data_IF_669322916394
#
_entry.id   IF_669322916394
#
_cell.length_a   1.000
_cell.length_b   1.000
_cell.length_c   1.000
_cell.angle_alpha   90.00
_cell.angle_beta   90.00
_cell.angle_gamma   90.00
#
_symmetry.space_group_name_H-M   'P 1'
#
loop_
_entity.id
_entity.type
_entity.pdbx_description
1 polymer ?
#
# COMPACT_ATOMS: atom_id res chain seq x y z
N UNK A 1 7.49 12.06 -16.26
CA UNK A 1 6.63 12.35 -15.01
C UNK A 1 7.62 11.15 -13.91
N UNK A 2 7.28 11.71 -12.49
CA UNK A 2 8.21 10.10 -11.54
C UNK A 2 6.80 9.06 -11.61
N UNK A 3 7.37 8.01 -11.42
CA UNK A 3 6.11 7.39 -12.06
C UNK A 3 5.76 6.67 -10.25
N UNK A 4 4.71 7.28 -10.09
CA UNK A 4 4.29 7.18 -8.44
C UNK A 4 3.29 5.98 -8.96
N UNK A 5 3.92 4.65 -7.61
CA UNK A 5 3.29 3.62 -8.10
C UNK A 5 1.82 4.03 -6.93
N UNK A 6 0.76 3.59 -7.55
CA UNK A 6 -0.63 2.96 -7.46
C UNK A 6 -0.89 1.97 -6.05
N UNK A 7 -2.49 1.92 -5.79
CA UNK A 7 -2.73 0.87 -5.32
C UNK A 7 -2.97 -0.24 -6.32
N UNK A 8 -3.20 -0.28 -7.95
CA UNK A 8 -3.28 -1.35 -8.65
C UNK A 8 -1.82 -2.12 -8.99
N UNK A 9 -0.52 -1.37 -9.05
CA UNK A 9 0.29 -1.59 -9.04
C UNK A 9 0.97 -2.86 -7.98
N UNK A 10 0.21 -2.77 -6.83
CA UNK A 10 0.40 -3.84 -5.94
C UNK A 10 -0.26 -4.19 -4.94
N UNK A 11 -1.50 -4.44 -5.18
CA UNK A 11 -2.71 -5.19 -4.89
C UNK A 11 -2.46 -6.70 -5.61
N UNK A 12 -3.21 -7.49 -4.43
CA UNK A 12 -3.73 -8.70 -4.72
C UNK A 12 -4.90 -8.88 -5.25
N UNK A 13 -4.34 -9.64 -6.53
CA UNK A 13 -6.06 -9.46 -7.68
C UNK A 13 -6.83 -11.74 -7.19
N UNK A 14 -6.30 -12.29 -6.85
CA UNK A 14 -6.37 -13.29 -6.49
C UNK A 14 -7.36 -13.34 -5.09
N UNK A 15 -8.12 -12.73 -4.87
CA UNK A 15 -8.56 -12.26 -3.75
C UNK A 15 -9.74 -13.60 -3.22
N UNK A 16 -9.58 -14.21 -1.81
CA UNK A 16 -10.35 -15.21 -1.35
C UNK A 16 -11.63 -14.34 -0.57
N UNK A 17 -13.02 -14.45 -1.29
CA UNK A 17 -13.83 -14.07 -0.26
C UNK A 17 -15.18 -14.75 0.13
N UNK A 18 -15.77 -14.11 0.71
CA UNK A 18 -17.26 -14.75 1.99
C UNK A 18 -18.41 -14.24 1.19
N UNK A 19 -19.19 -15.01 1.45
CA UNK A 19 -20.76 -14.58 1.20
C UNK A 19 -21.44 -14.15 2.51
N UNK A 20 -22.21 -13.50 2.47
CA UNK A 20 -22.77 -12.63 3.62
C UNK A 20 -23.57 -13.56 5.25
N UNK A 21 -23.59 -14.79 4.25
CA UNK A 21 -24.41 -16.11 4.96
C UNK A 21 -22.97 -17.34 5.20
N UNK A 22 -21.91 -16.82 4.86
CA UNK A 22 -20.67 -18.20 4.92
C UNK A 22 -20.67 -18.33 6.89
N UNK A 23 -20.52 -19.46 7.00
CA UNK A 23 -20.81 -19.70 8.27
C UNK A 23 -18.99 -19.94 9.14
N UNK A 24 -19.33 -19.12 10.26
CA UNK A 24 -18.38 -19.00 11.54
C UNK A 24 -17.24 -20.15 10.70
N UNK A 25 -17.75 -21.12 10.85
CA UNK A 25 -16.33 -22.24 11.03
C UNK A 25 -15.83 -22.39 9.40
N UNK A 26 -16.71 -22.52 8.68
CA UNK A 26 -15.80 -22.22 7.58
C UNK A 26 -14.75 -20.73 7.17
N UNK A 27 -15.83 -19.83 8.06
CA UNK A 27 -14.53 -18.31 7.90
C UNK A 27 -13.16 -18.80 8.08
N UNK A 28 -12.98 -19.50 9.57
CA UNK A 28 -12.03 -19.81 10.36
C UNK A 28 -10.85 -20.89 9.55
N UNK A 29 -12.00 -22.18 8.94
CA UNK A 29 -11.52 -22.53 7.79
C UNK A 29 -10.32 -22.40 6.86
N UNK A 30 -11.29 -21.33 6.54
CA UNK A 30 -10.87 -20.19 5.23
C UNK A 30 -9.70 -19.43 5.26
N UNK A 31 -9.52 -19.15 6.49
CA UNK A 31 -8.53 -17.85 6.76
C UNK A 31 -7.42 -18.64 7.20
N UNK A 32 -7.44 -19.84 7.72
CA UNK A 32 -6.61 -20.63 8.45
C UNK A 32 -5.38 -21.36 7.20
N UNK A 33 -6.65 -22.21 6.12
CA UNK A 33 -6.13 -23.38 4.88
C UNK A 33 -5.33 -22.33 4.17
N UNK A 34 -5.61 -20.81 3.79
CA UNK A 34 -4.96 -20.54 3.08
C UNK A 34 -4.09 -19.21 3.88
N UNK A 35 -4.10 -18.76 4.72
CA UNK A 35 -2.75 -18.39 5.55
C UNK A 35 -3.06 -16.62 5.38
N UNK A 36 -4.30 -16.24 5.32
CA UNK A 36 -4.64 -14.97 5.14
C UNK A 36 -5.29 -14.36 6.45
N UNK A 37 -4.83 -12.74 6.72
CA UNK A 37 -5.40 -12.37 7.75
C UNK A 37 -6.43 -11.84 7.75
N UNK A 38 -7.48 -11.63 6.55
CA UNK A 38 -9.13 -10.96 6.48
C UNK A 38 -9.05 -11.67 5.25
N UNK A 39 -11.15 -11.69 4.85
CA UNK A 39 -11.55 -11.83 3.68
C UNK A 39 -12.31 -10.70 3.76
N UNK A 40 -12.30 -10.21 2.48
CA UNK A 40 -13.28 -9.37 2.14
C UNK A 40 -14.88 -10.37 1.94
N UNK A 41 -16.30 -9.55 2.55
CA UNK A 41 -17.53 -10.22 2.40
C UNK A 41 -18.41 -9.85 1.08
N UNK A 42 -18.78 -10.10 0.34
CA UNK A 42 -19.17 -9.83 -1.12
C UNK A 42 -20.86 -9.92 -1.16
N UNK A 43 -21.46 -9.41 -1.81
CA UNK A 43 -22.72 -9.52 -2.49
C UNK A 43 -22.98 -10.26 -3.66
N UNK A 44 -24.21 -10.09 -4.03
CA UNK A 44 -24.25 -11.34 -4.88
C UNK A 44 -23.91 -10.54 -6.27
N UNK A 45 -23.90 -9.21 -6.29
CA UNK A 45 -23.20 -8.22 -7.45
C UNK A 45 -21.81 -9.13 -7.55
N UNK A 46 -21.34 -9.03 -6.52
CA UNK A 46 -19.63 -9.09 -6.45
C UNK A 46 -18.79 -7.89 -5.78
N UNK A 47 -19.82 -6.85 -5.29
CA UNK A 47 -19.37 -5.77 -4.48
C UNK A 47 -19.30 -6.01 -3.23
N UNK A 48 -18.14 -5.67 -2.52
CA UNK A 48 -17.10 -6.15 -0.90
C UNK A 48 -18.67 -4.88 -0.08
N UNK A 49 -19.30 -5.74 0.83
CA UNK A 49 -20.12 -5.08 1.79
C UNK A 49 -19.62 -4.60 3.43
N UNK A 50 -18.55 -5.77 3.28
CA UNK A 50 -17.60 -6.22 4.98
C UNK A 50 -16.47 -6.88 4.54
N UNK A 51 -15.54 -6.30 5.65
CA UNK A 51 -14.80 -6.90 5.80
C UNK A 51 -14.54 -8.24 7.22
N UNK A 52 -14.01 -9.39 7.17
CA UNK A 52 -13.78 -10.26 8.20
C UNK A 52 -12.31 -10.37 8.52
N UNK A 53 -11.99 -10.00 9.77
CA UNK A 53 -10.35 -10.70 10.22
C UNK A 53 -10.04 -12.19 11.04
N UNK A 54 -9.08 -12.29 10.93
CA UNK A 54 -8.57 -13.57 11.85
C UNK A 54 -8.83 -12.43 13.52
N UNK A 55 -8.55 -11.30 13.08
CA UNK A 55 -8.80 -10.71 15.13
C UNK A 55 -10.20 -10.48 14.87
N UNK A 56 -10.99 -10.19 14.16
CA UNK A 56 -12.52 -10.65 14.99
C UNK A 56 -12.73 -11.81 15.34
N UNK A 57 -12.63 -13.07 14.47
CA UNK A 57 -12.65 -14.51 14.89
C UNK A 57 -11.93 -14.69 16.04
N UNK A 58 -10.81 -14.41 16.29
CA UNK A 58 -9.90 -14.33 17.99
C UNK A 58 -10.84 -13.74 18.84
N UNK A 59 -11.65 -12.57 18.82
CA UNK A 59 -12.51 -11.67 19.18
C UNK A 59 -13.87 -12.62 19.74
N UNK A 60 -14.27 -13.23 18.77
CA UNK A 60 -15.66 -14.26 18.32
C UNK A 60 -15.01 -15.49 19.76
N UNK A 61 -13.97 -16.00 20.10
CA UNK A 61 -13.66 -16.98 20.36
C UNK A 61 -13.54 -16.93 21.99
N UNK A 62 -12.86 -15.37 21.71
CA UNK A 62 -12.44 -15.32 23.26
C UNK A 62 -13.03 -14.68 24.18
N UNK A 63 -14.26 -14.15 23.57
CA UNK A 63 -15.59 -13.42 24.22
C UNK A 63 -14.83 -11.54 24.09
N UNK A 64 -13.82 -11.25 24.14
CA UNK A 64 -13.64 -10.10 24.31
C UNK A 64 -14.34 -8.81 23.42
N UNK A 65 -14.62 -7.89 24.09
CA UNK A 65 -14.96 -6.85 23.78
C UNK A 65 -14.40 -5.97 22.58
N UNK A 66 -14.64 -5.14 21.63
CA UNK A 66 -13.87 -4.11 21.42
C UNK A 66 -13.27 -3.49 22.02
N UNK A 67 -12.03 -2.46 21.27
CA UNK A 67 -11.48 -1.47 22.37
C UNK A 67 -11.99 -0.27 22.41
N UNK A 68 -13.05 -0.03 21.32
CA UNK A 68 -14.14 1.24 21.63
C UNK A 68 -14.84 1.06 21.66
N UNK A 69 -15.50 1.10 22.88
CA UNK A 69 -16.75 1.45 23.43
C UNK A 69 -16.33 2.34 25.03
N UNK A 70 -16.28 3.59 24.51
CA UNK A 70 -16.84 3.96 26.18
C UNK A 70 -18.09 3.90 26.53
N UNK A 71 -18.73 3.16 27.59
CA UNK A 71 -19.48 2.75 28.00
C UNK A 71 -19.64 1.46 27.84
N UNK A 72 -19.09 0.58 28.67
CA UNK A 72 -19.68 -0.86 28.84
C UNK A 72 -20.75 -1.60 29.32
N UNK A 73 -21.90 -1.15 28.58
CA UNK A 73 -22.99 -1.51 28.49
C UNK A 73 -23.76 -1.64 26.91
N UNK A 74 -23.24 -1.52 26.36
CA UNK A 74 -23.03 -1.86 24.83
C UNK A 74 -23.82 -3.17 24.14
N UNK A 75 -24.63 -3.63 23.89
CA UNK A 75 -25.13 -5.07 23.08
C UNK A 75 -24.50 -4.93 22.25
N UNK A 76 -24.21 -4.10 21.61
CA UNK A 76 -23.60 -4.27 20.08
C UNK A 76 -22.04 -4.98 20.22
N UNK A 77 -21.23 -4.52 21.78
CA UNK A 77 -19.87 -5.18 22.19
C UNK A 77 -20.20 -6.78 22.09
N UNK A 78 -21.04 -7.45 22.15
CA UNK A 78 -21.21 -8.67 22.42
C UNK A 78 -21.67 -9.05 20.96
N UNK A 79 -22.41 -8.26 20.42
CA UNK A 79 -22.86 -9.25 19.32
C UNK A 79 -21.74 -10.07 18.12
N UNK A 80 -20.43 -9.50 18.27
CA UNK A 80 -19.09 -10.32 17.42
C UNK A 80 -19.28 -11.72 18.20
N UNK A 81 -18.98 -11.76 19.42
CA UNK A 81 -18.96 -13.02 20.30
C UNK A 81 -20.22 -14.09 20.52
N UNK A 82 -21.20 -13.33 19.17
CA UNK A 82 -21.99 -14.49 19.35
C UNK A 82 -22.70 -14.52 17.76
N UNK A 83 -21.87 -14.10 16.57
CA UNK A 83 -21.92 -14.28 15.03
C UNK A 83 -21.59 -15.49 15.04
N UNK A 84 -22.73 -15.90 14.04
CA UNK A 84 -23.08 -17.49 13.47
C UNK A 84 -22.47 -17.33 11.95
N UNK A 85 -22.72 -15.69 11.01
CA UNK A 85 -22.14 -15.84 9.99
C UNK A 85 -21.15 -14.62 9.88
N UNK A 86 -20.89 -14.69 8.32
CA UNK A 86 -19.98 -13.90 8.16
C UNK A 86 -20.62 -12.08 8.06
N UNK A 87 -21.60 -11.95 7.65
CA UNK A 87 -22.55 -11.18 8.07
C UNK A 87 -22.61 -9.68 9.40
N UNK A 88 -22.61 -11.15 10.10
CA UNK A 88 -22.96 -10.47 11.92
C UNK A 88 -21.26 -10.66 12.19
N UNK A 89 -20.48 -11.42 11.56
CA UNK A 89 -18.80 -11.33 12.25
C UNK A 89 -17.97 -9.72 11.38
N UNK A 90 -18.66 -9.25 10.17
CA UNK A 90 -18.10 -8.31 9.95
C UNK A 90 -17.89 -6.93 10.47
N UNK A 91 -16.73 -6.07 9.57
CA UNK A 91 -16.91 -4.81 10.00
C UNK A 91 -17.86 -3.89 8.98
N UNK A 92 -18.79 -3.54 9.23
CA UNK A 92 -19.78 -2.56 8.20
C UNK A 92 -19.69 -1.25 8.84
N UNK A 93 -20.02 -0.13 7.63
CA UNK A 93 -19.41 -0.26 5.95
C UNK A 93 -18.46 -0.51 5.65
N UNK A 94 -18.19 -1.02 4.65
CA UNK A 94 -16.43 -1.69 3.94
C UNK A 94 -16.19 -0.20 3.62
N UNK A 95 -14.93 0.06 3.88
CA UNK A 95 -13.96 0.84 3.07
C UNK A 95 -13.36 0.23 2.31
N UNK A 96 -13.21 0.98 1.04
CA UNK A 96 -12.54 0.35 -0.37
C UNK A 96 -11.79 1.66 -0.57
N UNK A 97 -10.32 0.93 -1.68
CA UNK A 97 -9.65 1.73 -2.20
C UNK A 97 -10.12 1.73 -3.50
N UNK A 98 -9.53 2.61 -4.23
CA UNK A 98 -9.24 2.56 -5.80
C UNK A 98 -7.84 2.24 -6.29
N UNK A 99 -7.93 1.18 -7.47
CA UNK A 99 -6.73 0.74 -8.10
C UNK A 99 -5.56 2.18 -8.40
N UNK A 100 -6.42 3.13 -8.81
CA UNK A 100 -5.82 4.04 -8.94
C UNK A 100 -5.51 5.18 -7.72
N UNK A 101 -5.74 4.90 -7.00
CA UNK A 101 -4.92 5.78 -5.34
C UNK A 101 -3.50 5.47 -5.60
N UNK A 102 -3.33 6.39 -5.30
CA UNK A 102 -1.57 6.28 -4.59
C UNK A 102 -1.22 6.03 -3.41
N UNK A 103 -0.45 5.29 -3.28
CA UNK A 103 0.15 4.53 -2.10
C UNK A 103 0.05 5.17 -0.87
N UNK A 104 0.39 6.51 -0.60
CA UNK A 104 0.52 7.39 0.44
C UNK A 104 -0.94 7.72 0.76
N UNK A 105 -2.42 7.50 -0.22
CA UNK A 105 -3.34 8.09 0.13
C UNK A 105 -3.91 6.66 0.90
N UNK A 106 -3.86 5.11 0.38
CA UNK A 106 -3.83 4.27 0.90
C UNK A 106 -3.40 3.99 2.29
N UNK A 107 -2.53 4.08 2.53
CA UNK A 107 -1.83 4.20 3.90
C UNK A 107 -2.26 4.77 4.61
N UNK A 108 -2.26 6.41 4.09
CA UNK A 108 -3.67 7.02 4.78
C UNK A 108 -4.99 6.66 5.07
N UNK A 109 -5.69 6.19 4.74
CA UNK A 109 -6.86 5.22 4.64
C UNK A 109 -6.86 4.30 6.00
N UNK A 110 -5.87 3.02 5.56
CA UNK A 110 -5.95 2.08 6.72
C UNK A 110 -5.43 3.01 7.67
N UNK A 111 -4.64 3.73 8.08
CA UNK A 111 -4.30 3.99 9.16
C UNK A 111 -5.68 5.02 9.80
N UNK A 112 -5.97 5.95 9.30
CA UNK A 112 -7.24 6.54 9.88
C UNK A 112 -8.57 5.72 9.99
N UNK A 113 -8.87 4.67 9.60
CA UNK A 113 -9.53 3.57 9.56
C UNK A 113 -9.75 2.85 10.99
N UNK A 114 -8.50 2.21 11.32
CA UNK A 114 -7.67 1.48 12.06
C UNK A 114 -8.09 0.28 11.68
N UNK A 115 -8.23 0.16 9.99
CA UNK A 115 -8.22 -1.31 9.48
C UNK A 115 -6.96 -1.14 8.92
N UNK A 116 -6.99 -2.75 8.73
CA UNK A 116 -5.45 -3.66 8.55
C UNK A 116 -5.43 -3.69 7.11
N UNK A 117 -6.36 -3.65 6.17
CA UNK A 117 -6.25 -4.16 4.91
C UNK A 117 -7.85 -3.43 3.93
N UNK A 118 -7.81 -2.88 2.84
CA UNK A 118 -8.47 -2.07 2.11
C UNK A 118 -8.74 -2.99 1.37
N UNK A 119 -10.48 -3.53 0.91
CA UNK A 119 -10.87 -3.97 -0.57
C UNK A 119 -10.35 -3.07 -1.98
N UNK A 120 -10.27 -3.42 -2.58
CA UNK A 120 -10.00 -2.55 -3.81
C UNK A 120 -11.27 -2.49 -4.78
N UNK A 121 -11.69 -1.34 -4.97
CA UNK A 121 -13.09 -1.64 -6.10
C UNK A 121 -12.55 -1.23 -7.64
N UNK A 122 -13.03 -1.57 -8.43
CA UNK A 122 -13.62 -1.05 -9.71
C UNK A 122 -14.56 0.03 -10.34
N UNK A 123 -14.42 0.31 -11.56
CA UNK A 123 -15.48 1.60 -11.74
C UNK A 123 -16.85 1.45 -11.47
N UNK A 124 -17.10 0.01 -11.27
CA UNK A 124 -18.49 -0.61 -11.23
C UNK A 124 -18.81 -1.00 -9.57
N UNK A 125 -17.61 -0.36 -9.10
CA UNK A 125 -17.95 -1.06 -7.38
C UNK A 125 -17.62 -2.57 -7.06
N UNK A 126 -17.53 -3.33 -8.15
CA UNK A 126 -17.09 -4.81 -8.11
C UNK A 126 -15.27 -4.55 -6.66
N UNK A 127 -15.48 -5.72 -6.30
CA UNK A 127 -13.94 -6.21 -6.12
C UNK A 127 -13.23 -6.39 -7.37
N UNK A 128 -11.79 -5.61 -7.33
CA UNK A 128 -10.89 -6.14 -7.89
C UNK A 128 -9.71 -6.33 -7.61
N UNK A 129 -9.37 -5.84 -6.27
CA UNK A 129 -8.10 -6.78 -5.14
C UNK A 129 -8.37 -6.53 -3.88
N UNK A 130 -6.87 -6.44 -3.19
CA UNK A 130 -7.23 -6.38 -2.08
C UNK A 130 -5.71 -5.65 -1.35
N UNK A 131 -6.12 -4.63 -0.50
CA UNK A 131 -4.49 -4.46 -0.28
C UNK A 131 -3.99 -4.33 1.42
N UNK A 132 -2.83 -4.47 1.78
CA UNK A 132 -2.53 -4.43 3.51
C UNK A 132 -1.28 -3.28 3.58
N UNK A 133 -1.81 -3.15 4.89
CA UNK A 133 -0.40 -2.47 4.49
C UNK A 133 1.19 -3.35 4.85
N UNK A 134 1.09 -4.70 4.40
CA UNK A 134 2.38 -4.55 4.60
C UNK A 134 2.65 -5.05 2.56
N UNK A 135 1.66 -5.01 1.95
CA UNK A 135 1.52 -4.94 0.56
C UNK A 135 2.03 -3.18 0.07
N UNK A 136 1.13 -2.39 0.40
CA UNK A 136 1.84 -0.74 0.62
C UNK A 136 3.42 -0.72 0.95
N UNK A 137 3.95 -1.58 2.35
CA UNK A 137 5.55 -1.72 2.33
C UNK A 137 6.63 -2.18 1.46
N UNK A 138 5.58 -3.17 0.47
CA UNK A 138 6.56 -3.83 -0.31
C UNK A 138 7.05 -3.11 -1.57
N UNK A 139 6.33 -1.66 -1.85
CA UNK A 139 6.66 -0.39 -2.63
C UNK A 139 8.05 0.10 -2.28
N UNK A 140 8.33 0.07 -1.28
CA UNK A 140 9.80 0.54 -0.45
C UNK A 140 11.00 -0.41 -0.85
N UNK A 141 10.62 -1.88 -1.79
CA UNK A 141 11.30 -2.81 -1.97
C UNK A 141 11.87 -2.87 -3.06
N UNK A 142 12.60 -1.57 -3.68
CA UNK A 142 13.04 -1.32 -4.61
C UNK A 142 14.37 -2.02 -4.36
N UNK A 143 14.45 -2.51 -5.96
CA UNK A 143 16.49 -2.92 -5.95
C UNK A 143 16.69 -1.70 -6.34
N UNK A 144 18.25 -1.35 -5.90
CA UNK A 144 18.97 -0.59 -6.32
C UNK A 144 19.46 -0.42 -7.70
N UNK A 145 19.22 -1.34 -8.39
CA UNK A 145 19.45 -1.35 -10.43
C UNK A 145 17.97 -0.65 -10.83
N UNK A 146 16.82 -1.15 -10.52
CA UNK A 146 15.37 -0.14 -10.90
C UNK A 146 15.72 1.71 -10.26
N UNK A 147 16.06 1.67 -8.85
CA UNK A 147 16.12 3.08 -8.56
C UNK A 147 17.45 3.75 -9.45
N UNK A 148 18.62 3.05 -9.35
CA UNK A 148 19.51 3.52 -9.99
C UNK A 148 19.09 4.23 -12.01
N UNK A 149 18.38 2.84 -12.55
CA UNK A 149 17.49 2.99 -13.61
C UNK A 149 16.57 4.08 -14.00
N UNK A 150 15.84 4.27 -12.99
CA UNK A 150 14.48 5.59 -12.63
C UNK A 150 15.58 6.92 -12.94
N UNK A 151 16.45 7.02 -12.62
CA UNK A 151 17.64 8.49 -11.76
C UNK A 151 18.14 8.54 -12.80
N UNK A 152 18.92 7.44 -13.64
CA UNK A 152 19.59 8.10 -15.08
C UNK A 152 18.95 8.06 -15.90
N UNK A 153 17.40 7.52 -16.02
CA UNK A 153 16.81 7.86 -17.53
C UNK A 153 15.84 8.83 -17.35
N UNK A 154 14.86 9.06 -16.33
CA UNK A 154 13.83 9.79 -15.93
C UNK A 154 14.67 10.93 -15.47
N UNK A 155 14.94 11.11 -14.01
CA UNK A 155 15.69 12.76 -13.84
C UNK A 155 16.81 12.74 -14.80
N UNK A 156 17.82 12.31 -14.93
CA UNK A 156 18.87 12.90 -15.38
C UNK A 156 19.03 13.10 -16.94
N UNK A 157 18.79 12.24 -17.64
CA UNK A 157 18.22 11.95 -19.25
C UNK A 157 17.11 12.82 -19.45
N UNK A 158 15.58 12.73 -18.72
CA UNK A 158 14.32 13.25 -19.54
C UNK A 158 14.16 14.34 -18.82
N UNK A 159 14.52 14.59 -17.79
CA UNK A 159 14.00 16.05 -17.23
C UNK A 159 14.77 16.84 -17.62
N UNK A 160 16.07 16.47 -17.09
CA UNK A 160 16.97 17.39 -17.07
C UNK A 160 18.05 18.07 -18.20
N UNK A 161 18.05 16.51 -19.03
CA UNK A 161 18.51 16.43 -20.43
C UNK A 161 19.90 16.73 -20.62
N UNK A 162 20.84 15.95 -19.26
CA UNK A 162 22.07 15.82 -19.20
C UNK A 162 22.86 14.55 -20.07
N UNK A 163 23.91 14.47 -20.77
CA UNK A 163 24.77 13.52 -21.47
C UNK A 163 24.85 12.44 -20.49
N UNK A 164 24.87 11.06 -21.09
CA UNK A 164 25.23 9.65 -20.62
C UNK A 164 26.13 10.02 -20.33
N UNK A 165 26.42 9.68 -18.44
CA UNK A 165 27.85 9.32 -18.08
C UNK A 165 28.50 10.97 -17.91
N UNK A 166 27.72 11.97 -17.79
CA UNK A 166 27.80 13.17 -17.11
C UNK A 166 28.35 13.22 -15.63
N UNK A 167 27.14 12.38 -15.13
CA UNK A 167 27.22 12.10 -13.83
C UNK A 167 26.89 10.42 -13.51
N UNK A 168 27.81 10.13 -13.16
CA UNK A 168 27.54 8.53 -11.94
C UNK A 168 26.77 8.39 -11.17
N UNK A 169 25.82 7.32 -11.67
CA UNK A 169 24.60 6.97 -10.20
C UNK A 169 24.99 5.73 -9.39
N UNK A 170 25.30 5.91 -8.49
CA UNK A 170 25.25 4.76 -7.55
C UNK A 170 24.51 4.59 -6.31
N UNK A 171 23.55 3.66 -6.58
CA UNK A 171 22.58 3.46 -5.33
C UNK A 171 22.66 1.59 -4.76
N UNK A 172 22.52 2.72 -3.27
CA UNK A 172 23.25 0.95 -2.08
C UNK A 172 21.60 1.53 -1.31
N UNK A 173 21.31 0.07 -0.39
CA UNK A 173 19.91 0.02 0.09
C UNK A 173 18.99 1.64 -0.46
N UNK A 174 18.80 1.86 -0.90
CA UNK A 174 18.04 2.79 -1.67
C UNK A 174 18.46 4.79 -1.64
N UNK A 175 20.01 4.61 -0.99
CA UNK A 175 20.85 5.28 -0.59
C UNK A 175 21.86 6.27 -2.33
N UNK A 176 20.85 6.70 -2.73
CA UNK A 176 21.44 7.70 -4.30
C UNK A 176 22.97 8.54 -3.91
N UNK A 177 23.71 8.17 -4.69
CA UNK A 177 25.17 8.69 -4.50
C UNK A 177 25.09 9.13 -6.16
N UNK A 178 25.43 10.24 -6.45
CA UNK A 178 25.27 11.52 -7.78
C UNK A 178 27.04 11.60 -7.71
N UNK A 179 27.67 11.95 -8.66
CA UNK A 179 29.07 12.35 -8.87
C UNK A 179 29.20 12.64 -10.47
N UNK A 180 29.92 14.16 -10.37
CA UNK A 180 30.12 14.49 -11.62
C UNK A 180 29.81 15.74 -12.11
N UNK A 181 29.44 16.15 -13.48
CA UNK A 181 29.39 17.58 -13.93
C UNK A 181 27.90 17.69 -14.07
N UNK A 182 27.52 19.10 -13.15
CA UNK A 182 26.78 19.77 -13.85
C UNK A 182 26.78 21.01 -15.10
N UNK A 183 25.75 21.28 -15.78
CA UNK A 183 26.42 22.59 -16.18
C UNK A 183 26.72 23.62 -15.50
N UNK A 184 25.98 24.08 -14.83
CA UNK A 184 25.88 25.07 -14.02
C UNK A 184 25.58 24.68 -12.58
N UNK A 185 26.14 25.17 -11.27
CA UNK A 185 25.87 25.25 -9.85
C UNK A 185 24.83 24.98 -9.19
N UNK A 186 23.84 25.99 -9.94
CA UNK A 186 22.53 26.13 -8.83
C UNK A 186 21.14 24.90 -9.82
N UNK A 187 21.67 24.15 -10.69
CA UNK A 187 21.18 22.85 -10.73
C UNK A 187 21.58 21.71 -9.74
N UNK A 188 22.24 21.75 -8.84
CA UNK A 188 22.43 20.84 -7.62
C UNK A 188 21.40 20.23 -6.94
N UNK A 189 20.86 21.35 -5.77
CA UNK A 189 19.63 21.39 -5.82
C UNK A 189 18.63 20.95 -5.99
N UNK A 190 18.50 21.01 -7.52
CA UNK A 190 17.35 21.01 -7.94
C UNK A 190 17.43 19.01 -8.69
N UNK A 191 18.51 18.56 -9.08
CA UNK A 191 19.09 17.61 -8.92
C UNK A 191 18.69 16.63 -8.16
N UNK A 192 18.76 17.17 -6.81
CA UNK A 192 18.79 16.47 -5.29
C UNK A 192 17.19 16.44 -5.39
N UNK A 193 16.67 17.28 -5.21
CA UNK A 193 15.19 17.18 -5.00
C UNK A 193 14.55 16.67 -6.40
N UNK A 194 14.43 16.36 -7.22
CA UNK A 194 13.67 15.56 -8.29
C UNK A 194 14.22 14.18 -7.56
N UNK A 195 15.60 13.35 -7.52
CA UNK A 195 16.14 12.39 -7.21
C UNK A 195 15.20 11.93 -5.79
N UNK A 196 14.86 12.61 -4.69
CA UNK A 196 14.17 12.87 -3.42
C UNK A 196 13.11 11.87 -3.72
N UNK A 197 12.32 12.45 -5.15
CA UNK A 197 11.16 12.28 -5.48
C UNK A 197 10.89 10.79 -5.97
N UNK A 198 11.87 10.33 -6.89
CA UNK A 198 11.99 8.87 -7.00
C UNK A 198 11.32 7.64 -5.54
N UNK A 199 10.78 6.80 -6.10
CA UNK A 199 10.36 5.79 -5.22
C UNK A 199 10.99 5.22 -4.80
N UNK A 200 11.61 4.66 -3.76
CA UNK A 200 12.21 4.02 -3.11
C UNK A 200 13.74 4.83 -2.74
N UNK A 201 13.77 5.78 -2.90
CA UNK A 201 14.97 6.60 -2.50
C UNK A 201 14.79 7.14 -1.23
N UNK A 202 16.12 6.49 -0.59
CA UNK A 202 16.13 7.07 1.17
C UNK A 202 16.61 8.16 1.44
N UNK A 203 17.77 8.39 1.00
CA UNK A 203 18.71 9.30 0.98
C UNK A 203 19.77 9.84 -0.51
N UNK A 204 20.01 11.16 -0.59
CA UNK A 204 20.62 11.43 -1.57
C UNK A 204 22.03 12.14 -1.33
N UNK A 205 23.49 11.54 -1.99
CA UNK A 205 24.61 12.34 -1.58
C UNK A 205 24.98 12.69 -2.90
N UNK A 206 25.54 14.00 -3.12
CA UNK A 206 25.63 14.31 -4.14
C UNK A 206 26.84 15.68 -4.20
N UNK A 207 28.03 14.79 -5.11
CA UNK A 207 29.49 15.23 -5.40
C UNK A 207 29.19 15.57 -6.96
N UNK A 208 29.35 16.45 -6.67
CA UNK A 208 28.87 17.54 -8.46
C UNK A 208 29.37 18.85 -8.24
N UNK A 209 30.17 18.86 -9.18
CA UNK A 209 30.48 19.80 -9.61
C UNK A 209 30.69 21.12 -10.76
N UNK A 210 30.49 22.20 -11.42
CA UNK A 210 30.07 22.63 -12.51
C UNK A 210 31.23 22.09 -13.36
N UNK A 211 31.20 21.73 -14.62
CA UNK A 211 31.11 21.62 -15.77
C UNK A 211 32.55 23.11 -16.25
N UNK A 212 33.72 22.65 -16.76
CA UNK A 212 34.40 23.95 -16.88
C UNK A 212 34.07 24.45 -18.76
N UNK A 213 33.28 25.67 -18.54
CA UNK A 213 33.66 26.27 -20.06
C UNK A 213 34.46 26.41 -20.82
N UNK A 214 34.78 25.35 -21.66
CA UNK A 214 35.70 25.44 -22.44
C UNK A 214 35.60 27.01 -23.71
#
# INVERSE_FOLDING_TARGET
MLHRRTVGDVMTEEVITLRPDTPFHEIVALLDANDIAAAPVIDDEGAPIGVVSASDVLRHETGMPEPQGQDGNDERAWGKARARTASALMSSPVVSARADWTIPRAARELRRRHVKQLPVVGDHGLLAGIVSRSDLLDTFIRSDVEIRGEVERDVLGRILGLEEGTVVVEVRDGAVTLRGHVPEPRLVPVVVGLCQGVDGVVAVDAHLAAARAD
#
